data_IF_639151774110
#
_entry.id   IF_639151774110
#
_cell.length_a   1.000
_cell.length_b   1.000
_cell.length_c   1.000
_cell.angle_alpha   90.00
_cell.angle_beta   90.00
_cell.angle_gamma   90.00
#
_symmetry.space_group_name_H-M   'P 1'
#
loop_
_entity.id
_entity.type
_entity.pdbx_description
1 polymer ?
#
# COMPACT_ATOMS: atom_id res chain seq x y z
N UNK A 1 9.30 1.02 5.40
CA UNK A 1 9.76 -0.10 5.73
C UNK A 1 8.86 -0.23 7.59
N UNK A 2 8.23 -1.24 7.27
CA UNK A 2 7.30 -1.41 8.64
C UNK A 2 6.52 -3.06 8.72
N UNK A 3 6.57 -3.45 7.71
CA UNK A 3 6.23 -5.04 7.51
C UNK A 3 6.11 -5.66 8.59
N UNK A 4 7.76 -6.23 9.26
CA UNK A 4 7.96 -6.82 10.57
C UNK A 4 7.03 -5.96 11.95
N UNK A 5 6.69 -4.88 11.98
CA UNK A 5 6.49 -4.20 12.78
C UNK A 5 4.54 -4.97 13.09
N UNK A 6 3.98 -4.53 11.55
CA UNK A 6 2.53 -4.88 11.52
C UNK A 6 2.66 -6.36 11.40
N UNK A 7 3.29 -6.83 11.24
CA UNK A 7 3.25 -8.48 11.29
C UNK A 7 3.24 -9.09 12.84
N UNK A 8 4.76 -9.33 13.29
CA UNK A 8 5.57 -9.78 14.49
C UNK A 8 4.77 -8.92 15.61
N UNK A 9 4.99 -7.33 15.41
CA UNK A 9 4.48 -6.99 16.54
C UNK A 9 2.89 -6.82 17.41
N UNK A 10 1.96 -7.02 15.89
CA UNK A 10 0.65 -7.47 16.66
C UNK A 10 0.30 -8.21 16.27
N UNK A 11 0.76 -9.70 16.12
CA UNK A 11 1.32 -10.79 16.90
C UNK A 11 1.44 -11.14 18.02
N UNK A 12 2.22 -10.01 18.96
CA UNK A 12 2.30 -9.61 20.25
C UNK A 12 1.22 -8.89 21.24
N UNK A 13 0.35 -8.73 20.48
CA UNK A 13 -0.79 -7.60 20.94
C UNK A 13 -1.27 -8.51 22.14
N UNK A 14 -1.24 -7.48 23.31
CA UNK A 14 -2.53 -8.21 24.56
C UNK A 14 -1.03 -9.03 25.39
N UNK A 15 -0.37 -9.91 25.04
CA UNK A 15 0.36 -10.59 25.78
C UNK A 15 1.23 -9.98 26.95
N UNK A 16 1.31 -8.67 26.84
CA UNK A 16 2.21 -8.06 28.03
C UNK A 16 0.72 -6.55 29.00
N UNK A 17 -0.31 -6.73 28.71
CA UNK A 17 -1.58 -6.19 29.12
C UNK A 17 -2.15 -7.05 30.25
N UNK A 18 -2.12 -6.42 31.69
CA UNK A 18 -2.41 -7.37 32.75
C UNK A 18 -4.00 -7.72 32.75
N UNK A 19 -4.80 -6.97 32.01
CA UNK A 19 -6.11 -7.27 31.77
C UNK A 19 -6.62 -8.59 31.10
N UNK A 20 -6.07 -9.02 30.40
CA UNK A 20 -6.28 -10.10 29.10
C UNK A 20 -7.37 -9.49 27.75
N UNK A 21 -7.81 -8.29 28.12
CA UNK A 21 -8.77 -8.28 26.72
C UNK A 21 -7.87 -8.03 25.57
N UNK A 22 -6.79 -7.66 25.22
CA UNK A 22 -6.25 -7.40 24.29
C UNK A 22 -5.81 -8.46 23.54
N UNK A 23 -5.80 -9.86 24.43
CA UNK A 23 -5.20 -11.21 23.53
C UNK A 23 -6.17 -11.80 23.58
N UNK A 24 -7.51 -11.85 24.07
CA UNK A 24 -8.68 -12.56 24.15
C UNK A 24 -9.42 -11.90 22.64
N UNK A 25 -9.09 -10.85 22.33
CA UNK A 25 -9.42 -9.23 21.33
C UNK A 25 -8.90 -10.38 20.02
N UNK A 26 -7.31 -10.43 20.04
CA UNK A 26 -6.94 -10.95 18.78
C UNK A 26 -6.97 -12.52 18.49
N UNK A 27 -7.36 -13.36 19.56
CA UNK A 27 -8.03 -14.46 19.54
C UNK A 27 -9.31 -14.70 18.40
N UNK A 28 -10.20 -13.72 19.32
CA UNK A 28 -11.60 -13.72 18.23
C UNK A 28 -11.46 -13.36 16.96
N UNK A 29 -10.40 -12.80 16.39
CA UNK A 29 -10.33 -12.00 15.46
C UNK A 29 -10.15 -13.32 14.25
N UNK A 30 -10.79 -13.00 13.40
CA UNK A 30 -10.90 -14.21 12.13
C UNK A 30 -9.68 -14.24 11.48
N UNK A 31 -8.89 -13.27 11.32
CA UNK A 31 -7.48 -13.35 10.44
C UNK A 31 -6.51 -12.61 11.21
N UNK A 32 -5.27 -12.76 11.30
CA UNK A 32 -4.38 -12.33 11.67
C UNK A 32 -4.35 -10.60 11.10
N UNK A 33 -3.67 -9.65 12.61
CA UNK A 33 -3.90 -8.34 12.57
C UNK A 33 -3.02 -7.59 11.00
N UNK A 34 -2.11 -8.36 10.42
CA UNK A 34 -1.42 -8.28 9.31
C UNK A 34 -1.92 -8.45 7.98
N UNK A 35 -3.35 -9.63 7.89
CA UNK A 35 -3.94 -9.67 7.06
C UNK A 35 -4.63 -8.65 6.67
N UNK A 36 -5.60 -8.17 7.55
CA UNK A 36 -6.10 -6.97 7.59
C UNK A 36 -5.62 -5.87 7.07
N UNK A 37 -4.39 -5.52 7.43
CA UNK A 37 -3.31 -4.77 6.80
C UNK A 37 -3.34 -4.62 5.35
N UNK A 38 -2.80 -6.09 4.71
CA UNK A 38 -2.87 -6.25 3.73
C UNK A 38 -4.31 -5.83 2.03
N UNK A 39 -5.85 -6.03 3.08
CA UNK A 39 -6.25 -5.20 2.61
C UNK A 39 -7.10 -3.97 2.46
N UNK A 40 -5.99 -3.24 3.17
CA UNK A 40 -5.81 -1.50 2.55
C UNK A 40 -5.39 -1.43 1.47
N UNK A 41 -5.81 0.11 0.47
CA UNK A 41 -4.92 0.31 -0.85
C UNK A 41 -3.95 1.32 0.10
N UNK A 42 -3.07 1.27 -0.77
CA UNK A 42 -1.84 2.24 -0.81
C UNK A 42 -1.75 2.76 -1.89
N UNK A 43 -1.14 3.77 -1.76
CA UNK A 43 -0.61 4.82 -3.45
C UNK A 43 0.45 5.18 -3.46
N UNK A 44 1.21 5.75 -4.38
CA UNK A 44 2.29 5.81 -4.88
C UNK A 44 2.71 7.25 -4.54
N UNK A 45 2.24 8.16 -3.86
CA UNK A 45 2.68 9.62 -3.43
C UNK A 45 4.28 9.32 -3.09
N UNK A 46 5.06 9.12 -3.47
CA UNK A 46 6.23 8.87 -2.51
C UNK A 46 7.49 9.79 -3.67
N UNK A 47 7.04 10.98 -3.98
CA UNK A 47 7.76 11.67 -4.62
C UNK A 47 9.37 11.06 -5.41
N UNK A 48 8.84 10.09 -6.12
CA UNK A 48 9.82 9.40 -7.16
C UNK A 48 10.78 8.09 -6.41
N UNK A 49 10.20 8.06 -4.93
CA UNK A 49 11.46 7.33 -4.19
C UNK A 49 11.04 5.16 -4.78
N UNK A 50 12.03 4.67 -5.14
CA UNK A 50 11.61 3.71 -5.75
C UNK A 50 11.77 2.77 -5.03
N UNK A 51 12.58 2.64 -3.87
CA UNK A 51 12.51 1.55 -2.63
C UNK A 51 11.78 1.88 -2.01
N UNK A 52 11.24 2.52 -1.57
CA UNK A 52 10.14 2.58 -1.36
C UNK A 52 9.13 2.29 -1.98
N UNK A 53 8.79 2.35 -3.12
CA UNK A 53 7.62 1.74 -4.05
C UNK A 53 7.87 0.35 -3.98
N UNK A 54 9.53 -0.39 -4.56
CA UNK A 54 9.33 -1.65 -4.27
C UNK A 54 8.78 -1.97 -2.72
N UNK A 55 9.43 -1.43 -1.29
CA UNK A 55 8.57 -2.00 -0.35
C UNK A 55 6.73 -2.16 -0.42
N UNK A 56 6.59 -0.77 -1.15
CA UNK A 56 5.16 -0.94 -1.02
C UNK A 56 4.16 -2.00 -2.05
N UNK A 57 4.75 -2.49 -2.85
CA UNK A 57 4.65 -3.38 -3.83
C UNK A 57 4.69 -4.69 -3.33
N UNK A 58 5.58 -5.09 -2.23
CA UNK A 58 5.86 -6.39 -2.12
C UNK A 58 5.05 -6.89 -0.75
N UNK A 59 4.38 -5.33 0.01
CA UNK A 59 3.82 -5.85 1.16
C UNK A 59 2.16 -5.59 0.64
N UNK A 60 1.39 -4.23 -0.09
CA UNK A 60 0.52 -5.28 -0.21
C UNK A 60 0.12 -5.45 -1.97
N UNK A 61 0.99 -5.36 -2.68
CA UNK A 61 0.90 -6.35 -4.26
C UNK A 61 0.38 -5.55 -5.15
N UNK A 62 0.70 -5.93 -6.43
CA UNK A 62 -0.26 -4.87 -7.62
C UNK A 62 -1.59 -4.47 -7.15
N UNK A 63 -2.73 -5.31 -6.84
CA UNK A 63 -3.82 -5.29 -6.74
C UNK A 63 -4.33 -4.46 -5.73
N UNK A 64 -3.37 -3.68 -4.94
CA UNK A 64 -4.20 -3.21 -3.73
C UNK A 64 -2.90 -2.05 -3.87
N UNK A 65 -2.58 -1.33 -5.07
CA UNK A 65 -1.61 -0.12 -4.87
C UNK A 65 -1.97 0.62 -6.21
N UNK A 66 -2.57 2.20 -5.67
CA UNK A 66 -3.27 2.88 -6.73
C UNK A 66 -2.20 4.37 -6.79
N UNK A 67 -1.93 4.57 -8.58
CA UNK A 67 -0.98 5.62 -8.69
C UNK A 67 -2.04 7.09 -7.95
N UNK A 68 -0.51 7.75 -7.54
CA UNK A 68 -0.79 9.00 -6.77
C UNK A 68 0.49 9.84 -7.00
N UNK A 69 0.86 11.21 -7.24
CA UNK A 69 1.68 11.55 -7.38
C UNK A 69 1.80 13.04 -6.15
N UNK A 70 0.93 13.38 -5.34
CA UNK A 70 0.91 14.60 -4.07
C UNK A 70 0.93 15.47 -5.33
N UNK A 71 0.37 15.80 -6.61
CA UNK A 71 0.74 17.07 -7.20
C UNK A 71 -0.71 18.22 -6.29
N UNK A 72 -0.72 19.69 -6.27
CA UNK A 72 0.60 20.51 -6.71
C UNK A 72 1.77 20.51 -5.64
N UNK A 73 2.22 19.68 -4.79
CA UNK A 73 3.22 19.89 -3.56
C UNK A 73 4.76 20.01 -4.96
N UNK A 74 4.01 19.33 -5.71
CA UNK A 74 5.52 19.93 -6.53
C UNK A 74 6.65 21.20 -6.75
N UNK A 75 8.04 20.68 -6.49
CA UNK A 75 8.96 22.49 -6.60
C UNK A 75 8.66 22.87 -8.28
N UNK A 76 8.08 22.03 -8.75
CA UNK A 76 8.25 22.11 -10.51
C UNK A 76 7.30 22.08 -11.02
N UNK A 77 6.00 22.38 -11.83
CA UNK A 77 5.07 21.70 -12.46
C UNK A 77 5.78 20.21 -13.00
N UNK A 78 4.30 19.57 -12.73
CA UNK A 78 4.56 18.03 -12.61
C UNK A 78 5.83 17.17 -13.06
N UNK A 79 6.35 17.46 -11.81
CA UNK A 79 7.61 17.23 -11.22
C UNK A 79 7.75 15.52 -11.20
N UNK A 80 6.70 15.65 -9.45
CA UNK A 80 6.00 14.08 -9.05
C UNK A 80 5.58 13.07 -9.94
N UNK A 81 4.38 13.49 -10.84
CA UNK A 81 3.89 12.83 -11.72
C UNK A 81 4.70 11.51 -12.77
N UNK A 82 6.04 12.81 -13.29
CA UNK A 82 6.68 12.07 -14.04
C UNK A 82 7.80 11.14 -13.08
N UNK A 83 8.32 11.67 -12.29
CA UNK A 83 9.18 10.86 -11.26
C UNK A 83 8.35 9.68 -11.13
N UNK A 84 7.28 9.57 -10.24
CA UNK A 84 6.22 8.48 -10.10
C UNK A 84 6.41 7.42 -11.19
N UNK A 85 5.89 7.92 -12.26
CA UNK A 85 5.85 7.41 -13.50
C UNK A 85 6.80 6.69 -14.48
N UNK A 86 8.61 7.22 -14.15
CA UNK A 86 9.45 6.51 -14.05
C UNK A 86 9.92 5.58 -12.93
N UNK A 87 9.84 5.56 -12.13
CA UNK A 87 9.63 4.64 -10.85
C UNK A 87 9.15 3.74 -11.40
N UNK A 88 7.82 3.83 -11.19
CA UNK A 88 6.88 2.26 -12.14
C UNK A 88 7.31 1.81 -12.83
N UNK A 89 7.77 2.55 -14.19
CA UNK A 89 7.90 1.73 -15.55
C UNK A 89 9.61 1.30 -15.36
N UNK A 90 10.19 1.39 -14.20
CA UNK A 90 11.90 1.16 -13.96
C UNK A 90 11.60 -0.07 -13.12
N UNK A 91 10.37 -0.73 -12.85
CA UNK A 91 10.42 -1.63 -11.49
C UNK A 91 10.03 -3.09 -12.33
N UNK A 92 10.02 -3.24 -13.99
CA UNK A 92 9.73 -4.32 -14.74
C UNK A 92 8.43 -5.14 -14.43
N UNK A 93 7.46 -4.32 -13.92
CA UNK A 93 6.30 -4.96 -13.65
C UNK A 93 5.57 -5.61 -15.11
N UNK A 94 4.65 -6.94 -14.60
CA UNK A 94 4.25 -6.83 -16.04
C UNK A 94 2.78 -5.82 -16.39
N UNK A 95 2.83 -6.18 -17.92
CA UNK A 95 2.12 -4.85 -18.15
C UNK A 95 0.54 -4.73 -17.61
N UNK A 96 0.12 -6.16 -17.38
CA UNK A 96 -1.34 -5.71 -16.42
C UNK A 96 -1.36 -5.52 -15.03
N UNK A 97 -0.13 -5.57 -14.30
CA UNK A 97 0.20 -4.72 -12.76
C UNK A 97 0.39 -3.56 -13.39
N UNK A 98 1.00 -2.66 -14.04
CA UNK A 98 1.05 -1.36 -14.55
C UNK A 98 -0.51 -1.23 -14.72
N UNK A 99 -1.24 -1.42 -15.73
CA UNK A 99 -2.26 -0.94 -15.90
C UNK A 99 -3.49 -1.41 -14.32
N UNK A 100 -3.34 -2.05 -13.45
CA UNK A 100 -3.67 -2.25 -12.05
C UNK A 100 -3.23 -0.59 -11.49
N UNK A 101 -1.96 -0.64 -11.12
CA UNK A 101 -1.88 0.50 -10.50
C UNK A 101 -2.36 2.15 -11.54
N UNK A 102 -2.27 2.56 -12.43
CA UNK A 102 -2.03 3.34 -13.12
C UNK A 102 -3.64 4.33 -13.28
N UNK A 103 -4.67 2.72 -12.88
CA UNK A 103 -5.95 3.21 -12.91
C UNK A 103 -6.55 2.06 -12.50
N UNK A 104 -6.81 0.63 -12.89
CA UNK A 104 -7.76 -0.56 -12.97
C UNK A 104 -8.48 -0.18 -11.32
N UNK A 105 -6.91 -0.35 -10.68
CA UNK A 105 -7.40 -0.58 -9.29
C UNK A 105 -8.06 0.75 -8.53
N UNK A 106 -8.42 1.93 -8.94
CA UNK A 106 -8.62 3.51 -8.96
C UNK A 106 -10.44 3.32 -9.36
N UNK A 107 -10.60 2.41 -10.62
CA UNK A 107 -11.40 2.29 -11.38
C UNK A 107 -12.33 1.43 -10.52
N UNK A 108 -11.86 0.29 -9.91
CA UNK A 108 -12.58 -0.51 -9.15
C UNK A 108 -12.90 -0.29 -7.68
N UNK A 109 -12.15 0.48 -6.92
CA UNK A 109 -12.35 1.25 -5.33
C UNK A 109 -13.42 2.33 -5.22
N UNK A 110 -13.04 3.12 -6.16
CA UNK A 110 -13.82 4.71 -6.66
C UNK A 110 -14.95 3.99 -7.45
N UNK A 111 -14.97 2.92 -7.75
CA UNK A 111 -16.48 2.63 -9.04
C UNK A 111 -16.77 3.84 -9.83
N UNK A 112 -15.60 4.12 -10.49
CA UNK A 112 -15.53 4.89 -11.74
C UNK A 112 -16.07 4.04 -12.55
N UNK A 113 -17.02 5.26 -14.04
CA UNK A 113 -17.19 4.20 -15.36
C UNK A 113 -16.26 4.80 -16.12
N UNK A 114 -15.59 3.60 -16.86
CA UNK A 114 -14.53 3.99 -17.75
C UNK A 114 -15.66 3.39 -18.68
N UNK A 115 -15.70 4.55 -19.59
CA UNK A 115 -15.86 4.54 -21.12
C UNK A 115 -15.63 3.55 -22.24
#
# INVERSE_FOLDING_TARGET
YFEGRVGYGWDQMGLRSSDGYYAELRRSMPRRPVDYFKMFYADTALFGALAATQCGLAFFGASRVLFASDSPFEPAPGLYVRETIRVIESLGLPAQDKKRIYYGNAERLLKLRCG
#
